data_IF_402168908211
#
_entry.id   IF_402168908211
#
_cell.length_a   1.000
_cell.length_b   1.000
_cell.length_c   1.000
_cell.angle_alpha   90.00
_cell.angle_beta   90.00
_cell.angle_gamma   90.00
#
_symmetry.space_group_name_H-M   'P 1'
#
loop_
_entity.id
_entity.type
_entity.pdbx_description
1 polymer ?
#
# COMPACT_ATOMS: atom_id res chain seq x y z
N UNK A 1 41.00 -27.22 -34.26
CA UNK A 1 40.07 -26.64 -33.72
C UNK A 1 39.50 -25.80 -32.42
N UNK A 2 41.05 -25.07 -32.06
CA UNK A 2 41.29 -24.49 -30.98
C UNK A 2 40.55 -22.97 -31.30
N UNK A 3 40.52 -22.06 -32.38
CA UNK A 3 40.61 -20.98 -32.86
C UNK A 3 38.91 -20.41 -32.77
N UNK A 4 37.97 -21.61 -33.07
CA UNK A 4 36.56 -21.38 -32.72
C UNK A 4 35.80 -21.05 -31.60
N UNK A 5 36.47 -21.94 -30.64
CA UNK A 5 36.07 -20.64 -28.87
C UNK A 5 36.16 -20.01 -29.04
N UNK A 6 37.60 -18.80 -29.19
CA UNK A 6 37.87 -17.57 -29.19
C UNK A 6 36.47 -16.60 -29.57
N UNK A 7 36.05 -17.51 -30.63
CA UNK A 7 35.48 -16.15 -31.87
C UNK A 7 33.62 -16.91 -31.02
N UNK A 8 33.45 -17.18 -30.20
CA UNK A 8 32.63 -17.60 -29.33
C UNK A 8 32.66 -16.98 -27.80
N UNK A 9 33.63 -16.81 -27.36
CA UNK A 9 33.97 -15.89 -25.87
C UNK A 9 33.67 -14.73 -26.13
N UNK A 10 34.07 -14.25 -27.43
CA UNK A 10 33.96 -12.21 -27.30
C UNK A 10 32.20 -12.45 -27.74
N UNK A 11 31.22 -12.73 -28.26
CA UNK A 11 29.93 -12.68 -28.70
C UNK A 11 29.21 -12.49 -27.08
N UNK A 12 29.79 -13.55 -25.53
CA UNK A 12 29.11 -13.46 -24.90
C UNK A 12 29.52 -12.12 -23.85
N UNK A 13 30.50 -11.29 -24.28
CA UNK A 13 30.68 -9.95 -23.92
C UNK A 13 29.97 -8.95 -24.07
N UNK A 14 28.98 -8.91 -24.92
CA UNK A 14 28.25 -7.83 -25.74
C UNK A 14 26.80 -8.04 -24.96
N UNK A 15 26.38 -9.09 -23.69
CA UNK A 15 24.99 -8.83 -23.59
C UNK A 15 24.71 -8.40 -22.31
N UNK A 16 25.19 -7.59 -21.57
CA UNK A 16 25.14 -6.62 -20.57
C UNK A 16 24.60 -5.27 -20.52
N UNK A 17 24.12 -4.98 -21.97
CA UNK A 17 24.03 -3.18 -21.97
C UNK A 17 22.29 -3.22 -21.70
N UNK A 18 22.04 -3.25 -20.29
CA UNK A 18 20.92 -2.82 -20.10
C UNK A 18 20.16 -1.62 -20.77
N UNK A 19 19.47 -1.74 -21.69
CA UNK A 19 18.71 -0.90 -22.29
C UNK A 19 18.51 0.90 -21.60
N UNK A 20 17.84 0.26 -20.00
CA UNK A 20 17.04 0.83 -19.49
C UNK A 20 17.95 2.09 -18.91
N UNK A 21 19.55 1.67 -18.79
CA UNK A 21 20.56 2.85 -18.40
C UNK A 21 21.40 3.88 -19.17
N UNK A 22 20.67 4.56 -20.51
CA UNK A 22 21.81 5.43 -20.97
C UNK A 22 23.44 6.28 -20.08
N UNK A 23 24.05 6.19 -20.98
CA UNK A 23 25.20 6.90 -20.27
C UNK A 23 24.98 8.06 -20.04
N UNK A 24 25.23 8.42 -18.87
CA UNK A 24 25.05 9.35 -17.97
C UNK A 24 24.25 10.11 -16.90
N UNK A 25 23.49 9.53 -17.05
CA UNK A 25 22.29 9.23 -15.92
C UNK A 25 22.59 8.36 -14.55
N UNK A 26 23.12 9.55 -13.57
CA UNK A 26 23.25 8.80 -12.19
C UNK A 26 22.14 9.01 -11.43
N UNK A 27 21.01 9.22 -11.57
CA UNK A 27 19.64 9.25 -10.82
C UNK A 27 18.87 9.03 -11.61
N UNK A 28 17.84 8.44 -10.83
CA UNK A 28 16.39 7.71 -11.40
C UNK A 28 15.52 9.30 -12.11
N UNK A 29 15.12 9.00 -13.07
CA UNK A 29 14.05 10.50 -13.39
C UNK A 29 13.08 10.25 -12.97
N UNK A 30 12.56 8.71 -12.23
CA UNK A 30 11.32 8.57 -11.83
C UNK A 30 11.54 7.33 -10.29
N UNK A 31 11.37 7.66 -9.51
CA UNK A 31 11.34 6.49 -8.63
C UNK A 31 10.72 5.39 -8.59
N UNK A 32 11.54 4.30 -8.60
CA UNK A 32 11.10 2.68 -8.82
C UNK A 32 9.95 2.03 -7.29
N UNK A 33 9.25 3.17 -6.61
CA UNK A 33 8.90 2.66 -5.58
C UNK A 33 7.78 4.10 -5.53
N UNK A 34 6.73 4.16 -5.67
CA UNK A 34 5.34 5.07 -5.35
C UNK A 34 6.36 6.04 -4.00
N UNK A 35 6.23 7.37 -4.04
CA UNK A 35 6.55 8.50 -2.76
C UNK A 35 5.38 7.99 -2.11
N UNK A 36 4.15 7.47 -2.04
CA UNK A 36 2.67 7.32 -1.48
C UNK A 36 3.16 5.97 -0.63
N UNK A 37 3.06 5.69 0.47
CA UNK A 37 3.27 4.32 1.17
C UNK A 37 1.66 4.10 0.90
N UNK A 38 1.50 3.18 -0.55
CA UNK A 38 0.54 2.64 -0.72
C UNK A 38 -0.49 1.65 -0.18
N UNK A 39 -0.01 1.17 1.24
CA UNK A 39 -0.19 0.02 2.16
C UNK A 39 -0.69 1.10 3.61
N UNK A 40 -1.69 1.79 2.97
CA UNK A 40 -2.35 2.68 4.43
C UNK A 40 -2.84 1.46 5.69
N UNK A 41 -1.89 1.60 6.68
CA UNK A 41 -1.68 1.15 8.13
C UNK A 41 -1.86 1.62 9.33
N UNK A 42 -2.68 1.72 10.19
CA UNK A 42 -3.15 2.86 11.06
C UNK A 42 -3.76 2.52 12.21
N UNK A 43 -3.86 2.99 13.46
CA UNK A 43 -4.53 2.57 14.39
C UNK A 43 -5.80 3.99 14.03
N UNK A 44 -6.61 3.58 14.04
CA UNK A 44 -8.08 4.75 14.08
C UNK A 44 -8.92 4.69 15.40
N UNK A 45 -8.63 5.66 16.16
CA UNK A 45 -9.43 5.99 17.31
C UNK A 45 -11.04 6.68 16.91
N UNK A 46 -11.68 6.06 16.99
CA UNK A 46 -13.70 6.50 16.68
C UNK A 46 -14.51 6.16 18.10
N UNK A 47 -14.88 7.54 18.15
CA UNK A 47 -16.43 7.41 19.14
C UNK A 47 -17.33 7.29 18.69
N UNK A 48 -17.93 6.02 18.94
CA UNK A 48 -19.32 5.87 18.23
C UNK A 48 -20.31 6.87 19.63
N UNK A 49 -21.22 7.25 18.91
CA UNK A 49 -22.43 8.29 19.60
C UNK A 49 -23.52 8.12 19.02
N UNK A 50 -24.68 8.70 19.50
CA UNK A 50 -26.12 8.15 19.30
C UNK A 50 -26.30 9.23 17.62
N UNK A 51 -25.46 9.96 17.66
CA UNK A 51 -25.67 10.44 16.27
C UNK A 51 -24.57 10.46 15.18
N UNK A 52 -23.95 9.02 15.53
CA UNK A 52 -23.03 8.22 14.30
C UNK A 52 -21.21 8.32 14.91
N UNK A 53 -20.55 8.00 14.23
CA UNK A 53 -18.88 8.06 14.38
C UNK A 53 -18.10 9.22 14.59
N UNK A 54 -17.47 9.75 16.01
CA UNK A 54 -16.68 10.51 15.74
C UNK A 54 -15.40 10.15 15.55
N UNK A 55 -14.38 11.02 14.71
CA UNK A 55 -13.04 10.45 14.64
C UNK A 55 -12.27 11.36 15.31
N UNK A 56 -11.39 10.48 15.86
CA UNK A 56 -10.28 11.73 16.92
C UNK A 56 -8.88 12.04 15.77
N UNK A 57 -8.72 11.17 14.94
CA UNK A 57 -7.78 11.92 13.45
C UNK A 57 -8.69 12.73 12.56
N UNK A 58 -8.02 14.16 12.47
CA UNK A 58 -9.15 15.01 11.56
C UNK A 58 -8.29 15.28 10.28
N UNK A 59 -7.27 14.31 9.99
CA UNK A 59 -6.56 14.12 8.99
C UNK A 59 -6.99 12.84 8.04
N UNK A 60 -7.86 12.23 8.47
CA UNK A 60 -8.34 10.72 7.96
C UNK A 60 -8.78 11.64 6.77
N UNK A 61 -8.70 10.55 5.49
CA UNK A 61 -9.44 10.79 4.48
C UNK A 61 -10.66 10.49 4.41
N UNK A 62 -11.89 11.20 3.77
CA UNK A 62 -13.09 11.35 3.70
C UNK A 62 -13.25 9.87 3.16
N UNK A 63 -12.73 9.06 2.06
CA UNK A 63 -12.84 7.71 1.72
C UNK A 63 -12.80 6.76 3.05
N UNK A 64 -11.78 6.54 3.45
CA UNK A 64 -11.81 5.79 4.80
C UNK A 64 -12.65 6.25 5.96
N UNK A 65 -13.26 7.13 6.19
CA UNK A 65 -13.77 7.45 7.40
C UNK A 65 -15.57 6.70 6.81
N UNK A 66 -15.96 6.95 5.20
CA UNK A 66 -16.83 6.62 4.68
C UNK A 66 -16.95 4.62 4.57
N UNK A 67 -15.55 4.13 4.83
CA UNK A 67 -15.77 2.52 4.82
C UNK A 67 -15.65 2.27 6.04
N UNK A 68 -15.54 2.70 7.14
CA UNK A 68 -15.19 2.69 8.66
C UNK A 68 -16.80 2.58 8.98
N UNK A 69 -17.76 3.72 8.32
CA UNK A 69 -19.35 3.53 8.82
C UNK A 69 -19.58 2.54 8.15
N UNK A 70 -19.25 2.41 7.26
CA UNK A 70 -20.06 0.97 6.22
C UNK A 70 -19.66 -0.17 7.14
N UNK A 71 -18.53 -0.14 7.89
CA UNK A 71 -18.06 -1.49 8.17
C UNK A 71 -19.19 -1.58 10.06
N UNK A 72 -19.10 -0.71 10.55
CA UNK A 72 -19.65 -0.67 11.80
C UNK A 72 -21.26 -0.82 11.63
N UNK A 73 -21.83 -0.26 10.45
CA UNK A 73 -23.27 -0.66 10.34
C UNK A 73 -23.49 -2.11 9.42
N UNK A 74 -22.70 -2.69 8.88
CA UNK A 74 -22.54 -4.42 8.68
C UNK A 74 -22.04 -4.99 9.88
N UNK A 75 -21.37 -4.87 10.75
CA UNK A 75 -21.19 -5.18 11.96
C UNK A 75 -21.66 -4.91 13.05
N UNK A 76 -22.87 -5.07 13.13
CA UNK A 76 -23.62 -4.58 14.10
C UNK A 76 -23.76 -5.24 15.35
N UNK A 77 -23.36 -7.03 15.43
CA UNK A 77 -23.41 -7.76 16.61
C UNK A 77 -22.16 -7.50 17.71
N UNK A 78 -21.00 -6.62 16.90
CA UNK A 78 -19.64 -6.61 17.70
C UNK A 78 -19.31 -4.61 18.09
N UNK A 79 -20.17 -3.85 17.42
CA UNK A 79 -19.94 -2.18 17.40
C UNK A 79 -21.07 -1.77 17.97
N UNK A 80 -22.43 -2.10 18.41
CA UNK A 80 -23.88 -1.29 19.03
C UNK A 80 -23.19 -0.20 20.15
N UNK A 81 -22.42 -0.83 20.99
CA UNK A 81 -21.71 0.17 22.13
C UNK A 81 -21.42 1.33 21.71
N UNK A 82 -22.44 1.89 22.58
CA UNK A 82 -21.96 3.92 22.32
C UNK A 82 -20.48 3.86 23.49
N UNK A 83 -19.54 3.50 22.80
CA UNK A 83 -17.77 3.97 23.54
C UNK A 83 -16.80 4.22 22.29
N UNK A 84 -15.86 4.56 23.05
CA UNK A 84 -14.17 4.59 21.81
C UNK A 84 -13.81 3.23 21.61
N UNK A 85 -13.78 2.92 20.36
CA UNK A 85 -13.48 1.90 19.82
C UNK A 85 -11.86 2.07 19.13
N UNK A 86 -10.71 1.31 19.01
CA UNK A 86 -9.74 1.59 18.27
C UNK A 86 -9.92 0.59 17.51
N UNK A 87 -9.47 0.82 16.00
CA UNK A 87 -9.59 0.05 14.82
C UNK A 87 -8.27 -0.15 14.33
N UNK A 88 -7.88 -1.07 14.18
CA UNK A 88 -6.60 -0.98 13.09
C UNK A 88 -7.75 -1.88 11.46
N UNK A 89 -6.77 -0.28 10.70
CA UNK A 89 -7.13 -0.20 9.46
C UNK A 89 -5.37 -0.64 8.52
N UNK A 90 -6.16 -1.55 7.64
CA UNK A 90 -4.58 -2.17 6.67
C UNK A 90 -5.24 -2.06 5.30
N UNK A 91 -4.74 -1.25 4.14
CA UNK A 91 -4.54 -1.86 2.76
C UNK A 91 -3.63 -2.83 2.37
N UNK A 92 -4.09 -4.19 1.81
CA UNK A 92 -3.50 -5.06 1.68
C UNK A 92 -3.46 -5.42 0.07
N UNK A 93 -2.49 -5.25 -0.54
CA UNK A 93 -2.86 -5.82 -2.08
C UNK A 93 -4.20 -5.23 -2.60
N UNK A 94 -4.46 -3.99 -2.54
CA UNK A 94 -5.13 -3.30 -3.36
C UNK A 94 -7.05 -3.58 -1.96
N UNK A 95 -7.00 -4.40 -1.31
CA UNK A 95 -7.93 -4.21 -0.18
C UNK A 95 -7.73 -3.47 0.62
N UNK A 96 -9.25 -3.39 1.51
CA UNK A 96 -9.42 -2.57 2.79
C UNK A 96 -9.49 -3.26 3.36
N UNK A 97 -8.94 -3.06 4.72
CA UNK A 97 -9.21 -4.26 6.13
C UNK A 97 -9.59 -3.60 7.14
N UNK A 98 -10.49 -4.00 7.78
CA UNK A 98 -10.86 -2.94 9.61
C UNK A 98 -10.96 -4.31 10.15
N UNK A 99 -9.77 -4.09 11.05
CA UNK A 99 -9.54 -5.43 12.19
C UNK A 99 -9.39 -6.95 11.37
N UNK A 100 -8.93 -6.61 10.32
CA UNK A 100 -8.45 -8.11 9.46
C UNK A 100 -10.17 -8.30 8.97
N UNK A 101 -10.75 -8.16 8.76
CA UNK A 101 -12.18 -8.03 8.48
C UNK A 101 -12.00 -6.93 6.65
N UNK A 102 -12.43 -7.69 5.51
CA UNK A 102 -12.35 -7.33 4.24
C UNK A 102 -13.45 -6.21 4.41
N UNK A 103 -13.67 -5.23 3.36
CA UNK A 103 -14.88 -4.51 3.26
C UNK A 103 -14.38 -3.77 2.10
#
# INVERSE_FOLDING_TARGET
MKSLIFVFLSALLSAQISPARGKGEVFKHRPEIPYENTNYSGLVVVERSMYGLNFQDKQLSSEVKNRIDKFFKRHLNGYTELKTYQIRIQKKRGKWYVDNIEI
#
